data_IF_197484289963
#
_entry.id   IF_197484289963
#
_cell.length_a   1.000
_cell.length_b   1.000
_cell.length_c   1.000
_cell.angle_alpha   90.00
_cell.angle_beta   90.00
_cell.angle_gamma   90.00
#
_symmetry.space_group_name_H-M   'P 1'
#
loop_
_entity.id
_entity.type
_entity.pdbx_description
1 polymer ?
#
# COMPACT_ATOMS: atom_id res chain seq x y z
N UNK A 1 -18.53 -9.46 1.20
CA UNK A 1 -17.32 -8.65 -0.81
C UNK A 1 -16.27 -8.26 0.16
N UNK A 2 -15.25 -8.31 -0.19
CA UNK A 2 -14.27 -7.95 -0.70
C UNK A 2 -14.51 -5.97 -0.45
N UNK A 3 -12.93 -5.65 0.14
CA UNK A 3 -12.83 -3.97 0.67
C UNK A 3 -11.73 -4.16 -1.04
N UNK A 4 -11.93 -3.34 -1.57
CA UNK A 4 -10.41 -3.32 -2.46
C UNK A 4 -10.00 -1.91 -2.83
N UNK A 5 -8.06 -1.27 -2.49
CA UNK A 5 -8.13 -0.17 -2.36
C UNK A 5 -6.95 -0.15 -3.54
N UNK A 6 -6.30 1.31 -3.63
CA UNK A 6 -5.19 1.42 -4.45
C UNK A 6 -5.00 2.32 -3.32
N UNK A 7 -2.87 1.95 -2.89
CA UNK A 7 -2.17 2.47 -1.93
C UNK A 7 -1.62 3.41 -2.82
N UNK A 8 -0.95 4.13 -2.79
CA UNK A 8 -0.02 5.32 -3.06
C UNK A 8 0.34 6.20 -2.10
N UNK A 9 1.79 5.48 -1.83
CA UNK A 9 2.78 5.18 -1.25
C UNK A 9 4.45 6.11 -1.32
N UNK A 10 4.64 7.28 -0.68
CA UNK A 10 5.71 8.03 -0.63
C UNK A 10 7.06 7.01 0.44
N UNK A 11 7.75 6.90 -0.54
CA UNK A 11 9.51 6.09 -0.13
C UNK A 11 10.29 7.19 0.21
N UNK A 12 11.38 6.67 1.35
CA UNK A 12 12.32 7.34 1.64
C UNK A 12 13.68 7.57 0.41
N UNK A 13 13.64 8.47 -0.24
CA UNK A 13 14.70 8.55 -1.45
C UNK A 13 15.78 7.45 -1.53
N UNK A 14 15.72 6.05 -2.60
CA UNK A 14 16.95 5.28 -2.69
C UNK A 14 16.80 3.89 -1.90
N UNK A 15 15.34 4.29 -1.47
CA UNK A 15 14.89 2.81 -0.94
C UNK A 15 13.58 2.22 -0.82
N UNK A 16 13.37 2.63 -2.39
CA UNK A 16 12.20 2.23 -3.21
C UNK A 16 12.19 0.64 -3.54
N UNK A 17 13.26 0.19 -4.00
CA UNK A 17 13.14 -1.32 -4.12
C UNK A 17 13.07 -1.86 -2.71
N UNK A 18 13.68 -1.91 -1.86
CA UNK A 18 13.58 -2.31 -0.51
C UNK A 18 12.33 -2.72 0.26
N UNK A 19 11.79 -1.41 0.02
CA UNK A 19 10.34 -1.01 0.14
C UNK A 19 9.21 -1.87 -0.10
N UNK A 20 9.56 -1.75 -1.86
CA UNK A 20 8.63 -2.91 -2.67
C UNK A 20 8.56 -3.78 -2.20
N UNK A 21 10.27 -4.80 -2.12
CA UNK A 21 9.56 -5.88 -1.31
C UNK A 21 8.95 -6.30 -0.06
N UNK A 22 9.15 -5.70 0.82
CA UNK A 22 8.44 -5.56 2.06
C UNK A 22 7.23 -5.39 2.00
N UNK A 23 6.52 -4.26 1.31
CA UNK A 23 4.90 -4.24 0.81
C UNK A 23 4.51 -5.85 0.31
N UNK A 24 5.37 -5.85 -0.69
CA UNK A 24 4.71 -7.17 -0.97
C UNK A 24 4.27 -8.36 -0.12
N UNK A 25 4.98 -8.59 0.54
CA UNK A 25 4.72 -9.37 1.43
C UNK A 25 3.61 -9.69 2.32
N UNK A 26 2.95 -8.69 2.42
CA UNK A 26 2.18 -7.83 3.62
C UNK A 26 0.94 -9.04 3.33
N UNK A 27 0.40 -8.77 4.09
CA UNK A 27 -1.29 -10.15 3.29
C UNK A 27 -2.36 -9.14 3.00
N UNK A 28 -2.88 -9.53 1.93
CA UNK A 28 -3.97 -8.44 1.41
C UNK A 28 -2.81 -7.73 0.16
N UNK A 29 -1.77 -7.75 0.08
CA UNK A 29 -1.09 -6.98 -1.05
C UNK A 29 -1.00 -8.18 -2.09
N UNK A 30 -2.38 -7.43 -3.53
CA UNK A 30 -2.50 -8.49 -4.62
C UNK A 30 -1.19 -7.80 -5.65
N UNK A 31 -0.95 -6.49 -5.45
CA UNK A 31 0.07 -6.30 -6.68
C UNK A 31 0.84 -5.33 -5.98
N UNK A 32 2.05 -5.12 -6.48
CA UNK A 32 2.91 -3.95 -5.92
C UNK A 32 3.72 -2.94 -7.00
N UNK A 33 3.66 -2.17 -7.20
CA UNK A 33 4.55 -1.88 -8.02
C UNK A 33 5.38 -0.53 -8.15
N UNK A 34 6.57 -0.40 -8.24
CA UNK A 34 7.45 1.06 -8.23
C UNK A 34 7.09 2.13 -9.79
N UNK A 35 7.03 2.66 -9.67
CA UNK A 35 6.53 4.16 -10.46
C UNK A 35 7.77 5.21 -10.43
N UNK A 36 7.53 5.57 -11.61
CA UNK A 36 8.48 6.59 -11.51
C UNK A 36 7.33 8.15 -11.84
N UNK A 37 8.29 9.27 -10.81
CA UNK A 37 7.28 10.27 -10.77
C UNK A 37 6.68 10.00 -9.07
N UNK A 38 5.48 10.28 -8.92
CA UNK A 38 4.75 10.55 -8.14
C UNK A 38 3.16 9.53 -7.70
N UNK A 39 2.97 8.91 -6.98
CA UNK A 39 3.74 8.42 -6.10
C UNK A 39 4.90 7.41 -6.40
N UNK A 40 6.01 7.18 -4.85
CA UNK A 40 7.04 5.94 -5.66
C UNK A 40 6.28 4.71 -6.08
N UNK A 41 5.74 3.99 -4.94
CA UNK A 41 5.16 2.64 -5.28
C UNK A 41 3.79 3.20 -4.97
N UNK A 42 2.66 2.26 -5.92
CA UNK A 42 0.95 2.42 -6.10
C UNK A 42 1.24 0.66 -5.25
N UNK A 43 -0.07 0.19 -4.69
CA UNK A 43 -0.24 -1.03 -3.94
C UNK A 43 -1.75 -1.56 -4.90
N UNK A 44 -1.94 -2.39 -4.74
CA UNK A 44 -3.51 -2.59 -4.92
C UNK A 44 -3.46 -4.41 -4.14
N UNK A 45 -4.49 -3.39 -3.21
CA UNK A 45 -5.01 -4.51 -1.75
C UNK A 45 -6.27 -4.96 -2.11
N UNK A 46 -6.74 -5.83 -1.47
CA UNK A 46 -7.96 -6.74 -1.24
C UNK A 46 -8.18 -7.75 -0.19
N UNK A 47 -8.73 -6.62 0.80
CA UNK A 47 -9.36 -7.52 1.98
C UNK A 47 -10.68 -7.50 2.36
N UNK A 48 -11.05 -8.06 3.13
CA UNK A 48 -12.52 -8.42 3.59
C UNK A 48 -13.31 -7.30 4.20
N UNK A 49 -12.81 -6.14 4.77
CA UNK A 49 -13.86 -5.23 4.94
C UNK A 49 -12.86 -3.88 5.30
N UNK A 50 -13.53 -2.80 5.53
CA UNK A 50 -12.97 -1.75 5.68
C UNK A 50 -12.21 -1.76 7.17
N UNK A 51 -12.22 -2.16 8.25
CA UNK A 51 -11.85 -2.47 9.38
C UNK A 51 -9.98 -3.23 8.68
N UNK A 52 -10.28 -4.00 7.96
CA UNK A 52 -9.00 -4.56 7.52
C UNK A 52 -8.57 -3.87 6.72
N UNK A 53 -8.69 -3.19 5.72
CA UNK A 53 -7.86 -2.16 5.07
C UNK A 53 -7.55 -1.07 5.92
N UNK A 54 -8.04 -0.66 7.01
CA UNK A 54 -7.72 -0.06 8.20
C UNK A 54 -6.34 -0.12 8.79
N UNK A 55 -6.16 -1.55 9.09
CA UNK A 55 -4.95 -2.41 10.12
C UNK A 55 -4.11 -2.32 8.84
N UNK A 56 -4.04 -2.88 7.87
CA UNK A 56 -2.97 -2.92 6.71
C UNK A 56 -2.60 -1.80 7.00
N UNK A 57 -2.99 -0.64 6.37
CA UNK A 57 -2.76 0.47 6.16
C UNK A 57 -2.31 1.01 7.09
N UNK A 58 -2.84 1.39 8.57
CA UNK A 58 -2.24 2.15 9.60
C UNK A 58 -1.30 1.27 10.40
N UNK A 59 -1.23 -0.25 10.76
CA UNK A 59 -0.70 -1.16 11.29
C UNK A 59 0.36 -1.41 10.49
N UNK A 60 0.36 -1.83 9.59
CA UNK A 60 1.63 -2.49 8.79
C UNK A 60 2.42 -1.75 7.92
N UNK A 61 1.18 -0.59 6.63
CA UNK A 61 1.91 -0.46 6.34
C UNK A 61 2.88 0.64 6.48
N UNK A 62 2.27 1.51 7.40
CA UNK A 62 3.12 2.85 7.96
C UNK A 62 4.63 1.93 9.39
N UNK A 63 4.33 0.96 9.27
CA UNK A 63 5.84 0.53 10.40
C UNK A 63 6.63 0.03 9.31
N UNK A 64 6.68 -0.13 8.03
CA UNK A 64 7.12 -0.48 7.19
C UNK A 64 8.66 0.57 7.43
N UNK A 65 9.68 0.78 7.89
CA UNK A 65 10.52 1.63 8.02
C UNK A 65 10.52 2.10 6.19
N UNK A 66 10.92 3.25 5.97
CA UNK A 66 11.15 4.22 5.05
C UNK A 66 10.19 4.92 4.20
N UNK A 67 8.73 3.96 4.59
CA UNK A 67 7.89 4.86 4.09
C UNK A 67 7.08 6.47 4.84
N UNK A 68 6.99 6.81 3.89
CA UNK A 68 6.99 8.76 4.69
C UNK A 68 5.16 9.11 4.47
N UNK A 69 4.86 8.32 3.54
CA UNK A 69 2.95 9.07 3.30
C UNK A 69 2.77 7.99 2.31
N UNK A 70 1.12 7.71 3.09
CA UNK A 70 0.25 7.00 2.01
C UNK A 70 -1.08 7.75 1.69
N UNK A 71 -1.38 7.15 1.08
CA UNK A 71 -2.62 7.37 0.17
C UNK A 71 -3.68 7.09 -0.31
N UNK A 72 -4.60 5.86 0.39
CA UNK A 72 -5.53 5.07 0.24
C UNK A 72 -6.64 5.93 -0.71
N UNK A 73 -6.68 5.07 -1.67
CA UNK A 73 -8.02 4.80 -2.74
C UNK A 73 -8.88 4.23 -2.32
N UNK A 74 -9.75 3.93 -1.49
CA UNK A 74 -11.18 2.84 -1.86
C UNK A 74 -11.71 2.39 -2.95
N UNK A 75 -11.49 1.34 -3.43
CA UNK A 75 -12.13 1.39 -4.72
C UNK A 75 -14.28 1.51 -4.61
N UNK A 76 -14.62 2.52 -5.38
CA UNK A 76 -15.82 2.42 -5.43
C UNK A 76 -16.94 2.37 -6.68
N UNK A 77 -16.95 0.78 -6.95
CA UNK A 77 -17.52 0.16 -8.00
C UNK A 77 -19.17 0.42 -7.26
N UNK A 78 -19.95 0.21 -8.48
CA UNK A 78 -20.97 0.47 -8.81
C UNK A 78 -21.45 -1.03 -8.69
#
# INVERSE_FOLDING_TARGET
MATKAYILIKVKAGRTKDELQSLMRLTGVEQAHSCFGRPDIILFISVTDERALSDVVITKIHQVEGVEETDTHIVADA
#
